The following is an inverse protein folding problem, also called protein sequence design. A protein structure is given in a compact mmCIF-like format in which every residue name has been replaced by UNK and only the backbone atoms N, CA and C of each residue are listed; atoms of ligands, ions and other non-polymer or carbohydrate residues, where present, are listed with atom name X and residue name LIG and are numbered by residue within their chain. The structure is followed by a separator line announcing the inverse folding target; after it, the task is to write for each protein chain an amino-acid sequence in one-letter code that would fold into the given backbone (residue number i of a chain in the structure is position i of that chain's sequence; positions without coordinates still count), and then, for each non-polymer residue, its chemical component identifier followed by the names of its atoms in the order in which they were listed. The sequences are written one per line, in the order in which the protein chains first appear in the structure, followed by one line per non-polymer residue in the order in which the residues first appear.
data_IF_071834408396
#
_entry.id   IF_071834408396
#
_cell.length_a   1.000
_cell.length_b   1.000
_cell.length_c   1.000
_cell.angle_alpha   90.00
_cell.angle_beta   90.00
_cell.angle_gamma   90.00
#
_symmetry.space_group_name_H-M   'P 1'
#
loop_
_entity.id
_entity.type
_entity.pdbx_description
1 polymer ?
#
# COMPACT_ATOMS: atom_id res chain seq x y z
N UNK A 1 5.49 21.24 -2.77
CA UNK A 1 6.29 19.82 -2.08
C UNK A 1 5.80 19.86 -0.90
N UNK A 2 5.73 20.77 0.29
CA UNK A 2 5.33 20.12 1.63
C UNK A 2 3.81 20.00 2.05
N UNK A 3 3.13 21.29 1.39
CA UNK A 3 1.89 20.98 1.23
C UNK A 3 1.35 19.79 0.54
N UNK A 4 2.13 19.27 -0.43
CA UNK A 4 1.59 18.07 -1.28
C UNK A 4 1.63 17.04 -0.46
N UNK A 5 3.19 16.81 0.43
CA UNK A 5 3.03 15.51 0.80
C UNK A 5 1.91 15.60 2.56
N UNK A 6 2.09 16.67 2.68
CA UNK A 6 0.67 16.87 3.76
C UNK A 6 -0.17 16.21 3.46
N UNK A 7 -1.12 16.67 2.54
CA UNK A 7 -1.88 16.15 1.90
C UNK A 7 -2.26 14.65 1.60
N UNK A 8 -0.71 14.26 1.04
CA UNK A 8 -1.07 12.81 0.48
C UNK A 8 -1.04 11.80 2.04
N UNK A 9 -0.09 12.40 3.30
CA UNK A 9 -0.20 11.46 3.58
C UNK A 9 -1.33 11.99 4.84
N UNK A 10 -2.60 12.07 4.81
CA UNK A 10 -3.64 12.42 5.46
C UNK A 10 -4.41 11.74 4.99
N UNK A 11 -4.73 11.36 3.33
CA UNK A 11 -5.31 10.78 2.41
C UNK A 11 -4.74 9.20 2.64
N UNK A 12 -3.14 8.71 2.69
CA UNK A 12 -3.27 7.35 3.30
C UNK A 12 -3.19 6.82 4.79
N UNK A 13 -3.60 8.28 5.59
CA UNK A 13 -3.81 7.63 6.60
C UNK A 13 -5.08 7.48 7.01
N UNK A 14 -6.10 7.71 6.66
CA UNK A 14 -7.51 7.76 6.07
C UNK A 14 -7.64 6.29 5.30
N UNK A 15 -6.96 6.17 4.42
CA UNK A 15 -6.81 4.79 3.60
C UNK A 15 -6.67 3.97 4.55
N UNK A 16 -4.97 3.70 5.30
CA UNK A 16 -5.35 2.89 6.42
C UNK A 16 -5.83 2.02 7.29
N UNK A 17 -6.38 3.65 7.79
CA UNK A 17 -7.57 3.05 8.83
C UNK A 17 -9.00 2.53 8.04
N UNK A 18 -9.50 2.75 7.25
CA UNK A 18 -10.63 1.73 6.00
C UNK A 18 -9.88 0.83 6.12
N UNK A 19 -8.57 0.70 5.26
CA UNK A 19 -8.88 -0.61 5.18
C UNK A 19 -7.97 -1.64 6.05
N UNK A 20 -7.71 -1.24 7.15
CA UNK A 20 -7.68 -2.20 8.19
C UNK A 20 -9.01 -2.54 8.67
N UNK A 21 -9.93 -1.62 9.10
CA UNK A 21 -11.23 -1.84 9.02
C UNK A 21 -12.34 -3.04 8.53
N UNK A 22 -11.90 -2.75 6.94
CA UNK A 22 -12.28 -3.89 6.37
C UNK A 22 -11.45 -5.29 6.41
N UNK A 23 -10.11 -5.10 6.81
CA UNK A 23 -9.77 -6.63 6.90
C UNK A 23 -10.24 -6.96 8.52
N UNK A 24 -10.48 -6.32 9.01
CA UNK A 24 -10.55 -6.81 10.50
C UNK A 24 -12.39 -7.47 10.20
N UNK A 25 -12.90 -6.91 9.27
CA UNK A 25 -14.71 -7.06 8.89
C UNK A 25 -14.52 -8.35 8.30
N UNK A 26 -13.22 -9.01 7.84
CA UNK A 26 -13.40 -9.82 6.58
C UNK A 26 -13.11 -11.98 7.73
N UNK A 27 -13.55 -12.41 7.62
CA UNK A 27 -13.80 -14.20 7.87
C UNK A 27 -12.28 -14.33 7.52
N UNK A 28 -11.52 -13.83 6.72
CA UNK A 28 -10.14 -14.25 6.16
C UNK A 28 -8.78 -14.02 6.84
N UNK A 29 -8.90 -14.69 8.10
CA UNK A 29 -8.15 -13.72 8.83
C UNK A 29 -6.38 -14.03 8.40
N UNK A 30 -6.09 -15.26 7.80
CA UNK A 30 -4.37 -16.05 6.99
C UNK A 30 -4.53 -14.82 6.02
N UNK A 31 -5.56 -14.48 4.98
CA UNK A 31 -5.00 -13.21 4.20
C UNK A 31 -5.00 -12.28 4.39
N UNK A 32 -5.45 -11.57 5.59
CA UNK A 32 -5.43 -10.49 6.25
C UNK A 32 -3.92 -10.15 6.62
N UNK A 33 -3.69 -11.11 7.34
CA UNK A 33 -2.55 -11.06 7.94
C UNK A 33 -1.36 -11.15 7.24
N UNK A 34 -1.07 -11.76 6.30
CA UNK A 34 -0.31 -11.64 5.13
C UNK A 34 -0.09 -10.72 4.74
N UNK A 35 -0.77 -10.03 4.47
CA UNK A 35 -1.10 -8.81 3.35
C UNK A 35 -0.80 -7.38 3.99
N UNK A 36 -1.15 -7.41 5.67
CA UNK A 36 -1.52 -6.44 6.52
C UNK A 36 0.40 -5.16 6.37
N UNK A 37 1.40 -6.52 6.45
CA UNK A 37 2.67 -5.61 6.31
C UNK A 37 3.00 -4.63 5.28
N UNK A 38 2.74 -4.95 4.46
CA UNK A 38 2.70 -4.30 3.17
C UNK A 38 2.11 -2.95 3.03
N UNK A 39 0.78 -3.42 3.08
CA UNK A 39 0.00 -2.27 3.23
C UNK A 39 0.05 -1.05 4.29
N UNK A 40 0.50 -1.51 5.07
CA UNK A 40 1.31 -0.37 6.18
C UNK A 40 2.64 0.36 6.06
N UNK A 41 3.16 -0.81 5.02
CA UNK A 41 4.71 -0.32 5.16
C UNK A 41 4.52 0.83 3.47
N UNK A 42 3.40 0.60 2.78
CA UNK A 42 3.43 1.04 1.49
C UNK A 42 3.45 2.64 1.20
N UNK A 43 2.65 3.21 2.30
CA UNK A 43 2.31 4.36 2.11
C UNK A 43 3.43 5.46 2.53
N UNK A 44 4.20 4.81 3.60
CA UNK A 44 5.72 5.38 3.92
C UNK A 44 6.46 5.26 2.91
N UNK A 45 6.28 4.54 2.14
CA UNK A 45 7.52 4.09 1.07
C UNK A 45 7.50 5.51 -0.07
N UNK A 46 5.76 5.45 -0.27
CA UNK A 46 5.87 6.39 -1.15
C UNK A 46 5.82 7.87 -0.70
N UNK A 47 5.89 8.11 0.46
CA UNK A 47 5.93 9.52 0.97
C UNK A 47 7.61 9.38 1.37
N UNK A 48 8.37 8.59 1.07
CA UNK A 48 9.93 8.60 1.44
C UNK A 48 10.94 8.55 -0.03
N UNK A 49 9.81 8.15 -0.99
CA UNK A 49 10.19 7.99 -2.58
C UNK A 49 9.56 9.49 -3.44
N UNK A 50 8.27 9.67 -2.74
CA UNK A 50 7.96 11.65 -3.41
C UNK A 50 9.16 12.74 -2.55
N UNK A 51 9.74 12.52 -1.74
CA UNK A 51 10.60 13.37 -0.95
C UNK A 51 12.06 13.33 -0.92
N UNK A 52 12.63 11.94 -2.37
CA UNK A 52 13.71 11.76 -2.35
C UNK A 52 14.06 11.84 -3.93
N UNK A 53 12.64 11.96 -4.57
CA UNK A 53 12.40 12.01 -6.21
C UNK A 53 13.72 13.82 -6.13
N UNK A 54 13.39 14.26 -5.17
CA UNK A 54 13.94 15.98 -5.64
C UNK A 54 16.00 15.79 -5.48
N UNK A 55 16.40 14.81 -4.62
CA UNK A 55 17.74 14.20 -4.90
C UNK A 55 18.04 13.77 -5.53
N UNK A 56 16.84 12.64 -6.00
CA UNK A 56 17.34 11.42 -7.47
C UNK A 56 16.11 10.66 -7.82
N UNK A 57 16.20 11.75 -9.21
CA UNK A 57 14.86 11.69 -10.05
C UNK A 57 14.51 10.16 -10.98
N UNK A 58 13.37 10.29 -10.90
CA UNK A 58 12.92 8.62 -11.29
C UNK A 58 13.14 8.16 -10.18
N UNK A 59 13.08 7.86 -8.57
CA UNK A 59 13.12 7.08 -7.55
C UNK A 59 11.51 6.88 -7.49
N UNK A 60 10.56 8.07 -7.50
CA UNK A 60 9.27 7.97 -6.83
C UNK A 60 9.08 6.99 -8.54
N UNK A 61 8.85 7.15 -10.05
CA UNK A 61 8.57 6.63 -10.48
C UNK A 61 8.55 4.72 -10.25
N UNK A 62 9.77 5.29 -10.12
CA UNK A 62 10.46 3.01 -9.66
C UNK A 62 9.04 2.39 -8.15
N UNK A 63 9.13 3.55 -7.53
CA UNK A 63 8.41 3.21 -6.21
C UNK A 63 6.95 2.52 -6.83
N UNK A 64 6.63 3.40 -7.26
CA UNK A 64 4.99 3.20 -8.13
C UNK A 64 5.37 2.00 -8.68
N UNK A 65 5.99 1.55 -9.86
CA UNK A 65 5.88 0.66 -10.63
C UNK A 65 6.13 -0.96 -9.44
N UNK A 66 6.69 -0.84 -8.79
CA UNK A 66 7.04 -1.74 -7.79
C UNK A 66 5.81 -2.03 -6.68
N UNK A 67 5.34 -1.15 -6.45
CA UNK A 67 3.78 -1.14 -5.85
C UNK A 67 2.65 -2.15 -6.48
N UNK A 68 2.93 -1.29 -7.97
CA UNK A 68 2.00 -1.86 -8.64
C UNK A 68 1.87 -3.35 -9.08
N UNK A 69 3.27 -3.80 -9.31
CA UNK A 69 3.50 -5.36 -9.15
C UNK A 69 3.28 -5.74 -8.19
N UNK A 70 3.74 -5.49 -7.07
CA UNK A 70 3.60 -6.08 -5.66
C UNK A 70 1.76 -6.25 -5.32
N UNK A 71 1.18 -5.15 -5.31
CA UNK A 71 -0.11 -5.27 -5.64
C UNK A 71 -1.01 -5.99 -6.16
N UNK A 72 -0.64 -6.37 -7.32
CA UNK A 72 -0.95 -7.18 -8.09
C UNK A 72 -1.10 -8.62 -8.35
N UNK A 73 0.35 -8.73 -7.38
CA UNK A 73 0.47 -10.31 -7.02
C UNK A 73 0.03 -10.76 -5.32
N UNK A 74 -0.37 -9.59 -4.50
CA UNK A 74 -0.86 -9.73 -3.82
C UNK A 74 -2.39 -10.12 -3.60
N UNK A 75 -3.46 -8.92 -4.75
CA UNK A 75 -4.32 -9.27 -5.33
C UNK A 75 -4.64 -10.71 -6.03
N UNK A 76 -4.03 -10.75 -6.83
CA UNK A 76 -4.31 -12.07 -6.98
C UNK A 76 -4.02 -13.48 -6.44
N UNK A 77 -3.07 -13.69 -5.60
CA UNK A 77 -2.64 -14.40 -4.15
C UNK A 77 -4.64 -14.00 -3.36
N UNK A 78 -5.06 -13.15 -3.12
CA UNK A 78 -6.34 -12.76 -3.04
C UNK A 78 -7.40 -13.59 -3.28
N UNK A 79 -7.74 -13.35 -4.09
CA UNK A 79 -8.50 -14.05 -5.36
C UNK A 79 -8.60 -15.61 -5.59
N UNK A 80 -7.07 -16.30 -5.46
CA UNK A 80 -6.89 -17.41 -5.82
C UNK A 80 -7.38 -18.53 -4.58
N UNK A 81 -7.50 -17.42 -3.00
CA UNK A 81 -7.98 -17.93 -1.38
C UNK A 81 -9.06 -18.24 -1.60
N UNK A 82 -9.46 -16.70 -2.14
CA UNK A 82 -11.19 -17.38 -2.08
C UNK A 82 -11.82 -17.84 -3.15
N UNK A 83 -11.33 -18.66 -4.40
CA UNK A 83 -11.80 -19.52 -5.09
C UNK A 83 -11.01 -20.74 -4.69
N UNK A 84 -10.34 -20.48 -4.07
CA UNK A 84 -9.81 -22.30 -3.61
C UNK A 84 -10.54 -22.81 -2.10
N UNK A 85 -11.46 -21.92 -1.72
CA UNK A 85 -12.93 -22.58 -0.63
C UNK A 85 -14.41 -22.90 -1.54
#
# INVERSE_FOLDING_TARGET
MIFELALLAVIYTIWIVLLVNAMVSSEEVSLTIATLPFIVTFPLALLLAASAEVTMPGVFAIDILLTVVVGVLLFVRWVMAIVGE
#
